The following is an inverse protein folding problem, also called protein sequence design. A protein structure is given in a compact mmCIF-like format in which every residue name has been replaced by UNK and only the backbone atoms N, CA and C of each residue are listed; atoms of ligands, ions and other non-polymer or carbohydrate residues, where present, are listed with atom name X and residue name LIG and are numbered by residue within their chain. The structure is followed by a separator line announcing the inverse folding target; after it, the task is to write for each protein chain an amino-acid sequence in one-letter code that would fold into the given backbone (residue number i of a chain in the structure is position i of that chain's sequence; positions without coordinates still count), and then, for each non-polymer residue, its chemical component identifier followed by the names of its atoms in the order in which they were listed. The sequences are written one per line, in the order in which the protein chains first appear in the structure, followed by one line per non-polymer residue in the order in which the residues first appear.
data_IF_147804679623
#
_entry.id   IF_147804679623
#
_cell.length_a   1.000
_cell.length_b   1.000
_cell.length_c   1.000
_cell.angle_alpha   90.00
_cell.angle_beta   90.00
_cell.angle_gamma   90.00
#
_symmetry.space_group_name_H-M   'P 1'
#
loop_
_entity.id
_entity.type
_entity.pdbx_description
1 polymer ?
#
# COMPACT_ATOMS: atom_id res chain seq x y z
N UNK A 1 3.79 -23.95 37.66
CA UNK A 1 5.70 -24.13 36.68
C UNK A 1 5.33 -24.76 35.31
N UNK A 2 5.82 -23.51 34.65
CA UNK A 2 5.63 -24.47 32.95
C UNK A 2 7.07 -24.98 32.94
N UNK A 3 6.70 -26.41 32.57
CA UNK A 3 7.90 -27.49 32.50
C UNK A 3 8.08 -27.57 31.25
N UNK A 4 9.56 -26.62 30.58
CA UNK A 4 9.79 -26.56 29.60
C UNK A 4 10.20 -27.81 29.23
N UNK A 5 9.97 -28.54 27.62
CA UNK A 5 9.95 -29.34 27.34
C UNK A 5 12.03 -29.53 27.02
N UNK A 6 12.82 -30.19 27.39
CA UNK A 6 14.04 -30.34 26.86
C UNK A 6 14.43 -30.86 25.69
N UNK A 7 15.67 -30.03 25.12
CA UNK A 7 15.76 -30.50 23.81
C UNK A 7 16.06 -32.21 23.51
N UNK A 8 15.91 -32.41 22.42
CA UNK A 8 15.76 -33.93 21.99
C UNK A 8 17.50 -34.24 22.00
N UNK A 9 18.32 -33.43 21.63
CA UNK A 9 19.79 -33.53 21.08
C UNK A 9 20.61 -33.94 22.45
N UNK A 10 20.79 -32.19 23.58
CA UNK A 10 21.70 -32.42 24.70
C UNK A 10 20.82 -32.67 25.93
N UNK A 11 19.54 -32.65 25.91
CA UNK A 11 18.95 -32.87 26.99
C UNK A 11 18.78 -31.67 27.99
N UNK A 12 19.46 -30.60 28.00
CA UNK A 12 19.98 -29.63 29.03
C UNK A 12 18.59 -28.36 28.46
N UNK A 13 18.76 -28.13 27.84
CA UNK A 13 18.23 -26.43 27.38
C UNK A 13 16.75 -26.76 26.76
N UNK A 14 15.95 -25.49 27.09
CA UNK A 14 14.77 -25.51 26.66
C UNK A 14 14.61 -26.00 25.11
N UNK A 15 13.61 -26.65 24.76
CA UNK A 15 13.27 -26.84 23.32
C UNK A 15 12.79 -25.54 22.23
N UNK A 16 13.47 -25.70 21.23
CA UNK A 16 12.75 -24.24 20.71
C UNK A 16 12.23 -25.05 19.23
N UNK A 17 13.06 -25.53 18.34
CA UNK A 17 12.27 -25.52 17.18
C UNK A 17 12.62 -27.10 16.38
N UNK A 18 12.14 -27.94 16.11
CA UNK A 18 12.25 -28.81 15.37
C UNK A 18 12.66 -30.07 16.70
N UNK A 19 12.59 -29.96 17.78
CA UNK A 19 12.80 -30.60 19.04
C UNK A 19 14.07 -30.44 19.37
N UNK A 20 15.08 -29.30 19.25
CA UNK A 20 16.48 -29.13 19.08
C UNK A 20 16.36 -27.58 19.93
N UNK A 21 17.41 -27.32 20.71
CA UNK A 21 17.28 -25.82 21.65
C UNK A 21 18.38 -25.39 20.58
N UNK A 22 18.27 -23.54 20.72
CA UNK A 22 18.49 -22.88 19.85
C UNK A 22 20.48 -23.17 19.61
N UNK A 23 21.27 -23.77 20.60
CA UNK A 23 22.57 -24.11 19.93
C UNK A 23 22.85 -25.62 18.99
N UNK A 24 21.91 -26.10 19.23
CA UNK A 24 22.24 -27.56 18.66
C UNK A 24 21.21 -27.81 17.36
N UNK A 25 20.38 -26.37 17.18
CA UNK A 25 20.08 -25.87 15.77
C UNK A 25 21.06 -24.98 15.81
N UNK A 26 22.09 -24.56 15.77
CA UNK A 26 22.63 -23.70 15.30
C UNK A 26 23.95 -24.56 14.84
N UNK A 27 24.25 -25.42 15.54
CA UNK A 27 25.57 -26.19 15.55
C UNK A 27 25.65 -27.17 14.17
N UNK A 28 23.93 -27.19 13.64
CA UNK A 28 23.66 -28.54 11.94
C UNK A 28 24.00 -27.05 11.53
N UNK A 29 25.62 -27.08 10.58
CA UNK A 29 25.84 -26.52 9.24
C UNK A 29 24.62 -27.38 8.24
N UNK A 30 24.12 -25.89 7.80
CA UNK A 30 22.77 -26.34 6.58
C UNK A 30 24.67 -26.81 5.86
N UNK A 31 23.71 -28.35 5.12
CA UNK A 31 24.43 -28.51 3.82
C UNK A 31 23.89 -27.97 2.87
N UNK A 32 24.79 -27.30 2.42
CA UNK A 32 24.89 -26.30 1.11
C UNK A 32 24.44 -27.20 -0.27
N UNK A 33 23.93 -28.47 -0.16
CA UNK A 33 23.71 -29.47 -0.82
C UNK A 33 22.37 -29.10 -1.37
N UNK A 34 21.33 -29.08 -0.39
CA UNK A 34 20.22 -28.35 -0.85
C UNK A 34 19.87 -27.85 -2.16
N UNK A 35 19.93 -28.32 -3.25
CA UNK A 35 19.40 -27.99 -4.75
C UNK A 35 18.32 -27.41 -4.31
N UNK A 36 17.71 -26.13 -4.45
CA UNK A 36 16.54 -25.65 -4.66
C UNK A 36 15.94 -26.46 -5.45
N UNK A 37 15.33 -27.58 -4.72
CA UNK A 37 14.02 -28.19 -5.58
C UNK A 37 13.22 -27.38 -6.06
N UNK A 38 12.99 -27.53 -7.61
CA UNK A 38 12.61 -26.49 -8.00
C UNK A 38 10.82 -26.74 -8.28
N UNK A 39 10.45 -27.15 -6.91
CA UNK A 39 8.96 -27.77 -7.02
C UNK A 39 7.97 -26.54 -6.64
N UNK A 40 7.96 -26.52 -8.44
CA UNK A 40 6.57 -25.96 -8.74
C UNK A 40 6.11 -25.79 -10.27
N UNK A 41 5.67 -26.50 -10.49
CA UNK A 41 5.23 -26.97 -12.36
C UNK A 41 4.59 -25.33 -12.41
N UNK A 42 4.82 -24.19 -12.84
CA UNK A 42 4.10 -23.12 -13.38
C UNK A 42 2.73 -23.48 -13.21
N UNK A 43 2.26 -23.19 -12.70
CA UNK A 43 0.29 -23.12 -12.73
C UNK A 43 0.01 -22.04 -14.14
N UNK A 44 0.34 -22.54 -14.98
CA UNK A 44 -0.72 -21.93 -16.10
C UNK A 44 -2.04 -21.28 -15.66
N UNK A 45 -2.13 -20.15 -16.08
CA UNK A 45 -3.36 -19.04 -15.52
C UNK A 45 -4.64 -19.91 -16.44
N UNK A 46 -5.54 -20.10 -16.02
CA UNK A 46 -7.05 -19.98 -16.60
C UNK A 46 -7.41 -19.13 -17.64
N UNK A 47 -8.22 -19.34 -18.71
CA UNK A 47 -8.43 -18.35 -19.41
C UNK A 47 -9.76 -17.42 -18.96
N UNK A 48 -10.42 -17.78 -17.74
CA UNK A 48 -11.21 -16.83 -16.98
C UNK A 48 -9.93 -15.79 -16.38
N UNK A 49 -9.08 -16.24 -15.63
CA UNK A 49 -8.25 -15.56 -15.06
C UNK A 49 -7.48 -14.29 -15.72
N UNK A 50 -6.99 -14.67 -17.03
CA UNK A 50 -6.17 -13.88 -18.27
C UNK A 50 -7.66 -12.81 -18.43
N UNK A 51 -8.61 -13.28 -18.86
CA UNK A 51 -9.50 -12.39 -19.25
C UNK A 51 -10.09 -11.23 -17.95
N UNK A 52 -9.90 -11.33 -17.23
CA UNK A 52 -9.88 -10.78 -15.95
C UNK A 52 -9.19 -9.76 -15.74
N UNK A 53 -7.89 -9.97 -15.77
CA UNK A 53 -6.75 -9.22 -15.07
C UNK A 53 -6.78 -8.68 -16.45
N UNK A 54 -6.72 -8.86 -18.19
CA UNK A 54 -6.66 -7.83 -19.25
C UNK A 54 -7.43 -6.56 -19.23
N UNK A 55 -8.70 -7.23 -18.66
CA UNK A 55 -9.76 -5.79 -18.23
C UNK A 55 -9.48 -4.91 -17.43
N UNK A 56 -8.99 -5.57 -15.99
CA UNK A 56 -8.46 -4.84 -15.28
C UNK A 56 -7.28 -3.55 -15.59
N UNK A 57 -6.53 -4.47 -16.29
CA UNK A 57 -5.18 -3.46 -16.97
C UNK A 57 -5.96 -2.54 -17.76
N UNK A 58 -6.60 -2.74 -18.87
CA UNK A 58 -7.66 -1.72 -19.55
C UNK A 58 -7.84 -0.72 -18.60
N UNK A 59 -9.01 -0.79 -17.97
CA UNK A 59 -9.47 0.26 -17.20
C UNK A 59 -8.57 1.13 -16.46
N UNK A 60 -7.06 0.14 -15.87
CA UNK A 60 -6.36 1.74 -15.12
C UNK A 60 -5.41 1.94 -16.19
N UNK A 61 -5.14 1.68 -17.48
CA UNK A 61 -4.21 2.60 -18.37
C UNK A 61 -5.29 3.56 -18.69
N UNK A 62 -6.77 3.12 -19.01
CA UNK A 62 -7.92 4.09 -19.47
C UNK A 62 -7.51 5.56 -18.10
N UNK A 63 -7.81 4.85 -17.30
CA UNK A 63 -7.50 5.89 -15.74
C UNK A 63 -6.19 6.92 -15.89
N UNK A 64 -4.96 5.70 -16.06
CA UNK A 64 -3.91 6.73 -16.66
C UNK A 64 -3.74 7.71 -17.33
N UNK A 65 -4.11 7.54 -18.64
CA UNK A 65 -4.52 8.42 -19.72
C UNK A 65 -5.36 9.28 -19.56
N UNK A 66 -6.22 9.03 -18.72
CA UNK A 66 -7.23 10.33 -18.65
C UNK A 66 -6.46 11.33 -18.00
N UNK A 67 -5.78 10.89 -16.61
CA UNK A 67 -4.96 11.87 -15.75
C UNK A 67 -3.64 12.17 -15.99
N UNK A 68 -3.32 11.49 -16.94
CA UNK A 68 -2.01 12.07 -17.47
C UNK A 68 -2.50 13.33 -18.60
N UNK A 69 -2.89 13.35 -19.25
CA UNK A 69 -3.87 14.52 -20.02
C UNK A 69 -3.78 16.02 -19.61
N UNK A 70 -4.15 15.28 -18.26
CA UNK A 70 -4.92 16.62 -17.17
C UNK A 70 -3.77 16.96 -16.65
N UNK A 71 -2.48 16.30 -16.32
CA UNK A 71 -1.64 16.60 -15.60
C UNK A 71 -0.74 17.63 -15.91
N UNK A 72 -0.89 18.89 -15.78
CA UNK A 72 0.13 19.75 -16.67
C UNK A 72 1.12 20.84 -15.52
N UNK A 73 0.29 20.76 -13.95
CA UNK A 73 1.29 21.35 -12.86
C UNK A 73 1.26 20.03 -11.41
N UNK A 74 1.79 20.87 -10.71
CA UNK A 74 1.59 20.07 -9.24
C UNK A 74 0.76 21.03 -8.71
N UNK A 75 -0.36 20.52 -8.30
CA UNK A 75 -1.80 21.16 -7.01
C UNK A 75 -0.94 21.50 -6.18
N UNK A 76 0.10 21.02 -5.42
CA UNK A 76 0.67 21.20 -4.62
C UNK A 76 1.66 22.47 -4.62
N UNK A 77 2.67 22.53 -5.49
CA UNK A 77 3.88 23.44 -5.42
C UNK A 77 3.51 24.50 -7.04
N UNK A 78 2.38 23.84 -7.54
CA UNK A 78 2.18 24.85 -8.91
C UNK A 78 3.18 24.57 -9.75
N UNK A 79 4.06 23.88 -9.53
CA UNK A 79 5.31 23.29 -10.74
C UNK A 79 5.09 22.55 -11.97
N UNK A 80 4.96 23.37 -12.84
CA UNK A 80 4.59 22.90 -14.11
C UNK A 80 5.34 21.46 -14.03
N UNK A 81 4.42 20.31 -14.92
CA UNK A 81 5.03 19.24 -15.33
C UNK A 81 5.30 18.89 -16.99
N UNK A 82 5.86 19.41 -17.21
CA UNK A 82 5.88 19.12 -18.90
C UNK A 82 5.80 17.89 -19.37
N UNK A 83 6.12 16.51 -19.26
CA UNK A 83 6.34 14.93 -19.60
C UNK A 83 5.57 14.57 -18.29
N UNK A 84 4.32 14.54 -17.93
CA UNK A 84 3.41 13.91 -17.01
C UNK A 84 3.65 12.27 -17.01
N UNK A 85 3.75 11.94 -15.94
CA UNK A 85 3.69 10.17 -16.11
C UNK A 85 2.76 9.76 -15.17
N UNK A 86 2.80 8.33 -15.00
CA UNK A 86 1.76 7.93 -13.88
C UNK A 86 1.91 8.01 -12.35
N UNK A 87 3.62 8.28 -12.25
CA UNK A 87 4.14 8.65 -11.09
C UNK A 87 4.17 10.15 -10.69
N UNK A 88 2.89 10.90 -11.15
CA UNK A 88 2.40 12.18 -11.07
C UNK A 88 1.57 12.06 -10.79
N UNK A 89 0.77 10.85 -10.53
CA UNK A 89 -0.71 10.72 -10.09
C UNK A 89 -0.81 10.20 -8.80
N UNK A 90 -0.69 10.38 -7.43
CA UNK A 90 -1.02 9.97 -6.45
C UNK A 90 -2.47 9.69 -6.37
N UNK A 91 -2.56 8.37 -5.70
CA UNK A 91 -3.75 8.00 -5.55
C UNK A 91 -4.07 8.26 -4.19
N UNK A 92 -4.78 8.91 -3.31
CA UNK A 92 -5.71 9.22 -2.57
C UNK A 92 -5.88 7.76 -1.54
N UNK A 93 -6.50 7.00 -1.89
CA UNK A 93 -6.98 5.67 -1.64
C UNK A 93 -5.97 4.49 -1.97
N UNK A 94 -5.45 3.60 -2.05
CA UNK A 94 -4.02 2.50 -2.24
C UNK A 94 -4.93 1.83 -3.28
N UNK A 95 -4.79 1.15 -4.19
CA UNK A 95 -5.38 0.35 -5.21
C UNK A 95 -5.39 -1.30 -4.60
N UNK A 96 -4.64 -1.29 -3.37
CA UNK A 96 -4.59 -2.93 -3.08
C UNK A 96 -5.40 -2.89 -1.71
N UNK A 97 -5.54 -1.96 -0.86
CA UNK A 97 -6.67 -1.87 0.22
C UNK A 97 -8.00 -1.51 -0.37
N UNK A 98 -8.10 -0.51 -1.54
CA UNK A 98 -9.48 0.05 -2.04
C UNK A 98 -9.54 -0.28 -2.74
N UNK A 99 -9.94 -1.44 -3.66
CA UNK A 99 -10.10 -2.14 -5.05
C UNK A 99 -11.23 -1.38 -5.50
N UNK A 100 -12.28 -0.94 -4.45
CA UNK A 100 -13.35 -0.54 -5.41
C UNK A 100 -13.12 1.27 -5.93
N UNK A 101 -12.14 2.00 -5.40
CA UNK A 101 -11.64 2.56 -5.68
C UNK A 101 -10.37 3.00 -6.81
N UNK A 102 -10.26 1.92 -7.01
CA UNK A 102 -8.86 1.56 -8.10
C UNK A 102 -8.89 2.83 -9.11
N UNK A 103 -9.97 2.52 -9.97
CA UNK A 103 -10.37 3.25 -11.33
C UNK A 103 -11.38 4.37 -11.11
N UNK A 104 -11.54 5.00 -10.28
CA UNK A 104 -12.33 6.11 -10.11
C UNK A 104 -11.44 7.36 -10.45
N UNK A 105 -11.95 8.44 -10.98
CA UNK A 105 -11.38 9.58 -11.62
C UNK A 105 -11.52 10.53 -10.84
N UNK A 106 -12.12 10.32 -9.40
CA UNK A 106 -11.71 11.52 -8.68
C UNK A 106 -10.59 10.91 -7.47
N UNK A 107 -9.98 9.69 -7.40
CA UNK A 107 -9.10 8.92 -6.60
C UNK A 107 -7.72 9.80 -6.90
N UNK A 108 -6.90 10.86 -7.23
CA UNK A 108 -6.14 11.62 -6.69
C UNK A 108 -5.50 12.50 -7.00
N UNK A 109 -4.32 12.82 -6.80
CA UNK A 109 -3.75 14.56 -6.89
C UNK A 109 -2.64 14.71 -7.35
N UNK A 110 -2.42 15.62 -8.33
CA UNK A 110 -1.15 15.82 -9.62
C UNK A 110 0.34 16.12 -8.54
N UNK A 111 1.30 15.91 -8.61
CA UNK A 111 2.36 15.95 -7.47
C UNK A 111 3.77 15.97 -8.18
N UNK A 112 4.80 16.74 -8.20
CA UNK A 112 6.35 16.35 -8.19
C UNK A 112 6.28 15.30 -8.03
N UNK A 113 7.32 13.95 -8.19
CA UNK A 113 7.86 13.01 -7.89
C UNK A 113 8.35 13.18 -6.56
N UNK A 114 9.07 14.27 -5.55
CA UNK A 114 9.75 14.56 -4.46
C UNK A 114 8.15 14.93 -3.39
N UNK A 115 7.21 15.49 -4.27
CA UNK A 115 5.91 15.82 -3.44
C UNK A 115 5.15 14.59 -3.14
N UNK A 116 5.21 13.83 -4.41
CA UNK A 116 4.56 12.24 -4.25
C UNK A 116 5.02 11.63 -3.50
N UNK A 117 6.17 11.57 -3.37
CA UNK A 117 7.26 10.48 -2.26
C UNK A 117 6.97 10.86 -0.60
N UNK A 118 6.76 12.41 -0.62
CA UNK A 118 6.23 12.39 0.99
C UNK A 118 4.91 12.30 1.45
N UNK A 119 4.00 12.65 0.23
CA UNK A 119 2.94 12.65 0.64
C UNK A 119 2.03 11.11 0.91
N UNK A 120 2.52 10.34 -0.13
CA UNK A 120 2.26 8.90 0.19
C UNK A 120 2.53 8.07 1.43
N UNK A 121 3.91 8.76 1.97
CA UNK A 121 4.55 8.36 3.23
C UNK A 121 3.99 8.44 4.47
N UNK A 122 3.24 10.14 4.43
CA UNK A 122 2.66 10.78 5.09
C UNK A 122 1.17 9.80 5.19
N UNK A 123 0.64 9.98 4.00
CA UNK A 123 -0.61 9.52 4.27
C UNK A 123 -0.71 8.19 4.95
N UNK A 124 0.30 6.71 4.13
CA UNK A 124 0.54 5.16 4.58
C UNK A 124 0.18 5.32 6.16
N UNK A 125 1.02 6.45 6.70
CA UNK A 125 1.07 6.53 8.44
C UNK A 125 -0.14 6.92 8.90
N UNK A 126 -0.94 7.42 8.37
CA UNK A 126 -2.21 8.05 8.72
C UNK A 126 -1.95 9.58 9.19
N UNK A 127 -0.93 10.44 8.93
CA UNK A 127 0.19 11.31 9.55
C UNK A 127 -0.95 12.45 9.09
N UNK A 128 -1.77 13.00 9.19
CA UNK A 128 -3.03 14.03 9.00
C UNK A 128 -2.31 15.57 8.96
N UNK A 129 -2.18 15.33 9.92
CA UNK A 129 -1.62 17.17 10.58
C UNK A 129 -0.06 17.04 10.18
N UNK A 130 0.30 16.53 9.57
CA UNK A 130 1.81 16.65 8.89
C UNK A 130 1.32 16.86 7.18
N UNK A 131 0.61 16.34 7.04
CA UNK A 131 0.08 16.75 6.03
C UNK A 131 -0.50 17.93 5.47
N UNK A 132 -1.42 18.73 6.22
CA UNK A 132 -1.92 19.57 6.46
C UNK A 132 -0.79 21.14 6.40
N UNK A 133 -0.36 20.63 7.38
CA UNK A 133 0.63 21.77 7.50
C UNK A 133 1.77 21.28 6.10
N UNK A 134 2.23 20.26 6.02
CA UNK A 134 3.18 20.21 4.63
C UNK A 134 2.32 21.02 3.10
N UNK A 135 1.11 20.36 3.03
CA UNK A 135 0.74 20.57 1.83
C UNK A 135 -0.30 21.26 2.11
N UNK A 136 -0.07 22.58 2.24
CA UNK A 136 -1.01 23.54 2.40
C UNK A 136 -2.13 24.03 1.15
N UNK A 137 -1.71 24.03 0.28
CA UNK A 137 -2.23 24.00 -1.04
C UNK A 137 -3.14 23.29 -1.77
N UNK A 138 -2.60 22.13 -1.33
CA UNK A 138 -3.42 20.48 -1.70
C UNK A 138 -4.07 19.96 -0.68
N UNK A 139 -3.79 19.67 0.46
CA UNK A 139 -4.76 18.98 1.58
C UNK A 139 -6.12 19.53 1.31
N UNK A 140 -6.69 20.71 1.30
CA UNK A 140 -8.49 20.79 1.57
C UNK A 140 -8.97 20.35 0.13
N UNK A 141 -7.93 19.87 -0.67
CA UNK A 141 -8.83 19.51 -2.09
C UNK A 141 -8.61 18.16 -2.02
N UNK A 142 -7.14 17.32 -1.32
CA UNK A 142 -7.53 16.32 -0.85
C UNK A 142 -8.92 15.83 0.28
N UNK A 143 -8.79 16.77 0.60
CA UNK A 143 -10.08 16.45 1.65
C UNK A 143 -11.40 16.22 0.95
N UNK A 144 -11.86 17.23 0.16
CA UNK A 144 -13.01 17.22 -0.56
C UNK A 144 -12.94 16.14 -1.64
N UNK A 145 -11.90 15.17 -1.66
CA UNK A 145 -12.22 14.42 -2.98
C UNK A 145 -11.95 12.83 -1.65
N UNK A 146 -11.69 12.94 -0.63
CA UNK A 146 -11.58 12.24 0.72
C UNK A 146 -13.02 11.99 0.87
N UNK A 147 -13.78 13.04 1.37
CA UNK A 147 -15.15 12.92 1.44
C UNK A 147 -16.28 12.22 0.06
N UNK A 148 -16.04 12.80 -0.97
CA UNK A 148 -16.64 12.15 -1.81
C UNK A 148 -16.55 10.32 -2.02
N UNK A 149 -15.40 10.35 -1.90
CA UNK A 149 -14.79 8.60 -2.21
C UNK A 149 -15.08 8.02 -0.93
N UNK A 150 -14.90 8.60 0.19
CA UNK A 150 -15.46 7.61 1.66
C UNK A 150 -16.87 7.09 1.22
N UNK A 151 -17.84 7.77 0.85
CA UNK A 151 -19.34 7.36 0.38
C UNK A 151 -19.35 6.26 -0.85
N UNK A 152 -18.30 6.56 -1.25
CA UNK A 152 -18.31 5.30 -2.45
C UNK A 152 -17.31 3.94 -2.11
N UNK A 153 -16.35 3.98 -1.42
CA UNK A 153 -15.72 2.76 -1.04
C UNK A 153 -16.17 1.62 -0.23
N UNK A 154 -16.14 0.52 -0.44
CA UNK A 154 -16.62 -0.41 -0.21
C UNK A 154 -15.98 -0.83 1.10
N UNK A 155 -14.34 -0.68 1.00
CA UNK A 155 -13.49 -1.60 2.09
C UNK A 155 -13.70 -0.85 3.68
N UNK A 156 -13.69 -0.91 4.50
CA UNK A 156 -13.97 -0.38 6.05
C UNK A 156 -11.96 -0.77 7.04
N UNK A 157 -11.05 0.07 6.04
CA UNK A 157 -9.67 -0.38 6.46
C UNK A 157 -9.40 0.56 7.61
N UNK A 158 -8.38 0.87 8.02
CA UNK A 158 -7.63 1.51 9.17
C UNK A 158 -7.55 3.00 9.08
N UNK A 159 -7.15 3.44 7.15
CA UNK A 159 -7.33 4.24 6.56
C UNK A 159 -8.83 5.17 6.05
N UNK A 160 -9.78 4.42 5.92
CA UNK A 160 -11.23 4.92 6.31
C UNK A 160 -11.90 5.42 7.26
N UNK A 161 -11.17 4.78 8.05
CA UNK A 161 -11.60 4.79 9.74
C UNK A 161 -11.23 6.29 10.20
N UNK A 162 -9.90 6.38 10.44
CA UNK A 162 -9.22 7.86 10.14
C UNK A 162 -9.53 8.86 9.56
N UNK A 163 -9.76 8.56 8.23
CA UNK A 163 -10.04 9.63 7.62
C UNK A 163 -11.23 9.92 7.93
N UNK A 164 -12.41 9.15 8.09
CA UNK A 164 -14.02 10.03 8.79
C UNK A 164 -13.23 10.33 9.90
N UNK A 165 -13.11 9.86 11.03
CA UNK A 165 -12.69 10.50 11.64
C UNK A 165 -11.92 12.06 12.06
N UNK A 166 -11.07 11.82 11.23
CA UNK A 166 -10.38 13.61 11.09
C UNK A 166 -11.02 14.65 10.09
N UNK A 167 -11.92 14.35 9.10
CA UNK A 167 -12.54 15.11 8.42
C UNK A 167 -13.95 15.83 9.32
N UNK A 168 -14.39 14.06 10.11
CA UNK A 168 -15.26 15.05 11.09
C UNK A 168 -15.20 16.33 12.11
N UNK A 169 -14.17 15.65 12.57
CA UNK A 169 -12.97 16.65 13.23
C UNK A 169 -12.67 18.00 12.81
N UNK A 170 -12.03 18.03 11.94
CA UNK A 170 -11.91 19.26 11.19
C UNK A 170 -13.24 19.99 10.34
N UNK A 171 -14.16 19.64 10.40
CA UNK A 171 -15.83 20.35 10.10
C UNK A 171 -15.99 20.68 11.61
N UNK A 172 -15.92 20.45 12.33
CA UNK A 172 -16.34 20.98 13.70
C UNK A 172 -15.00 22.21 14.00
N UNK A 173 -14.08 22.25 13.30
CA UNK A 173 -13.08 23.15 13.92
C UNK A 173 -13.02 24.45 12.69
N UNK A 174 -14.47 24.47 12.09
CA UNK A 174 -14.67 25.63 11.20
C UNK A 174 -15.57 26.38 11.18
#
# INVERSE_FOLDING_TARGET
MIKTRKCKECGKNPRFSKGLCKVCLGGKQIKSNSILKSSGKIKQQTVKNKKYRKARTERRNAYFDHHIKKCFKSEESGVPISNPTRSNICHLFDKGRHPSLEDNLDNYIYLTFKEHEVFDSLLFKHDFDSLEKIFKNSWDICCKRFEKLLNLSQENTVLTRALNIYLNERIKSK
#
